data_IF_261115967972
#
_entry.id   IF_261115967972
#
_cell.length_a   1.000
_cell.length_b   1.000
_cell.length_c   1.000
_cell.angle_alpha   90.00
_cell.angle_beta   90.00
_cell.angle_gamma   90.00
#
_symmetry.space_group_name_H-M   'P 1'
#
loop_
_entity.id
_entity.type
_entity.pdbx_description
1 polymer ?
#
# COMPACT_ATOMS: atom_id res chain seq x y z
N UNK A 1 -29.98 -71.33 13.91
CA UNK A 1 -28.98 -72.37 13.56
C UNK A 1 -27.90 -72.02 13.03
N UNK A 2 -27.22 -72.40 13.38
CA UNK A 2 -25.66 -71.63 12.65
C UNK A 2 -25.23 -72.32 11.07
N UNK A 3 -24.21 -71.88 10.26
CA UNK A 3 -23.61 -72.24 9.45
C UNK A 3 -22.46 -71.06 9.29
N UNK A 4 -21.20 -70.89 9.42
CA UNK A 4 -19.95 -70.48 8.65
C UNK A 4 -19.40 -71.53 7.57
N UNK A 5 -18.04 -71.35 7.73
CA UNK A 5 -17.74 -71.01 6.70
C UNK A 5 -16.87 -71.77 5.81
N UNK A 6 -15.72 -71.20 4.67
CA UNK A 6 -14.42 -71.54 4.08
C UNK A 6 -14.30 -72.32 2.34
N UNK A 7 -13.22 -71.72 2.11
CA UNK A 7 -12.44 -72.04 0.78
C UNK A 7 -12.69 -70.80 -0.02
N UNK A 8 -11.88 -70.26 -1.12
CA UNK A 8 -10.66 -71.16 -1.08
C UNK A 8 -9.45 -69.59 -1.77
N UNK A 9 -8.05 -70.15 -1.38
CA UNK A 9 -7.49 -69.21 -2.17
C UNK A 9 -5.82 -69.63 -3.02
N UNK A 10 -5.52 -69.12 -4.13
CA UNK A 10 -4.30 -68.59 -4.50
C UNK A 10 -4.93 -68.50 -6.05
N UNK A 11 -4.29 -67.80 -7.06
CA UNK A 11 -3.89 -67.74 -8.09
C UNK A 11 -2.37 -67.10 -8.29
N UNK A 12 -1.56 -67.50 -8.21
CA UNK A 12 0.02 -68.12 -8.63
C UNK A 12 0.45 -66.40 -8.96
N UNK A 13 1.51 -65.90 -8.44
CA UNK A 13 3.27 -66.36 -9.30
C UNK A 13 3.61 -65.12 -9.77
N UNK A 14 4.47 -64.26 -9.22
CA UNK A 14 5.66 -64.23 -10.23
C UNK A 14 6.91 -63.73 -8.85
N UNK A 15 7.77 -64.02 -9.12
CA UNK A 15 8.57 -63.81 -8.29
C UNK A 15 9.76 -62.69 -7.62
N UNK A 16 10.38 -62.67 -6.94
CA UNK A 16 11.48 -61.59 -6.24
C UNK A 16 13.08 -61.83 -6.89
N UNK A 17 13.59 -60.67 -6.46
CA UNK A 17 15.14 -60.74 -6.76
C UNK A 17 15.36 -60.29 -8.18
N UNK A 18 16.14 -58.66 -8.32
CA UNK A 18 17.61 -58.48 -8.18
C UNK A 18 18.03 -57.52 -7.58
N UNK A 19 18.48 -57.70 -7.08
CA UNK A 19 20.05 -56.11 -6.77
C UNK A 19 20.96 -56.25 -8.11
N UNK A 20 21.60 -55.17 -8.43
CA UNK A 20 23.11 -54.55 -8.48
C UNK A 20 23.46 -55.43 -9.68
N UNK A 21 23.95 -54.38 -10.53
CA UNK A 21 25.56 -54.21 -11.57
C UNK A 21 25.58 -54.25 -12.80
N UNK A 22 26.07 -53.53 -13.56
CA UNK A 22 27.48 -52.64 -13.52
C UNK A 22 27.08 -51.66 -14.44
N UNK A 23 28.11 -50.63 -15.00
CA UNK A 23 28.50 -49.64 -15.80
C UNK A 23 28.28 -48.79 -16.07
N UNK A 24 27.90 -46.86 -16.75
CA UNK A 24 29.47 -46.52 -16.18
C UNK A 24 29.43 -45.44 -16.82
N UNK A 25 29.36 -44.41 -15.53
CA UNK A 25 29.58 -43.02 -15.28
C UNK A 25 30.27 -42.67 -16.73
N UNK A 26 31.20 -40.85 -16.36
CA UNK A 26 30.88 -40.21 -15.55
C UNK A 26 30.19 -38.55 -15.90
N UNK A 27 29.43 -37.81 -15.15
CA UNK A 27 30.31 -36.73 -14.33
C UNK A 27 29.25 -36.44 -13.44
N UNK A 28 29.70 -36.22 -11.47
CA UNK A 28 30.57 -35.54 -10.86
C UNK A 28 29.78 -35.21 -9.76
N UNK A 29 30.34 -35.36 -8.82
CA UNK A 29 30.66 -35.27 -7.17
C UNK A 29 30.47 -33.37 -6.93
N UNK A 30 29.28 -32.85 -6.71
CA UNK A 30 29.59 -31.63 -5.87
C UNK A 30 28.67 -31.23 -4.72
N UNK A 31 29.09 -31.82 -3.52
CA UNK A 31 28.55 -31.07 -2.40
C UNK A 31 26.88 -30.83 -2.04
N UNK A 32 26.29 -30.97 -1.14
CA UNK A 32 25.11 -30.76 0.04
C UNK A 32 26.31 -29.32 -0.52
N UNK A 33 25.44 -28.13 -0.86
CA UNK A 33 25.95 -26.94 -0.54
C UNK A 33 25.81 -26.82 0.70
N UNK A 34 26.67 -26.55 1.50
CA UNK A 34 26.83 -25.73 3.10
C UNK A 34 25.81 -24.87 3.54
N UNK A 35 24.76 -24.69 3.84
CA UNK A 35 24.12 -23.25 4.11
C UNK A 35 24.76 -22.34 4.22
N UNK A 36 24.39 -21.08 2.75
CA UNK A 36 24.52 -20.42 2.44
C UNK A 36 23.78 -19.00 2.90
N UNK A 37 23.17 -19.97 4.26
CA UNK A 37 21.96 -18.46 5.21
C UNK A 37 23.41 -18.28 6.20
N UNK A 38 24.54 -18.22 6.12
CA UNK A 38 25.50 -17.81 7.20
C UNK A 38 26.34 -16.58 6.85
N UNK A 39 26.34 -15.93 5.86
CA UNK A 39 27.11 -14.85 5.31
C UNK A 39 27.01 -13.74 5.12
N UNK A 40 25.41 -13.56 4.46
CA UNK A 40 24.63 -12.35 4.69
C UNK A 40 24.47 -11.53 5.62
N UNK A 41 24.38 -12.15 6.50
CA UNK A 41 24.05 -11.42 7.90
C UNK A 41 24.98 -9.94 8.42
N UNK A 42 26.54 -11.01 8.47
CA UNK A 42 27.46 -10.72 9.10
C UNK A 42 27.87 -9.47 7.56
N UNK A 43 27.23 -9.59 6.96
CA UNK A 43 27.82 -8.47 5.76
C UNK A 43 27.50 -7.38 5.90
N UNK A 44 26.04 -7.50 6.14
CA UNK A 44 24.98 -6.36 6.39
C UNK A 44 25.23 -5.76 7.34
N UNK A 45 25.63 -6.69 8.59
CA UNK A 45 25.77 -5.48 9.76
C UNK A 45 27.24 -5.41 9.69
N UNK A 46 28.25 -5.66 9.21
CA UNK A 46 29.32 -4.62 9.42
C UNK A 46 29.22 -3.39 8.27
N UNK A 47 28.65 -3.68 6.75
CA UNK A 47 28.49 -2.45 6.09
C UNK A 47 27.32 -1.53 6.97
N UNK A 48 26.68 -1.71 7.61
CA UNK A 48 26.08 -1.03 8.35
C UNK A 48 26.50 -0.16 9.38
N UNK A 49 27.78 -0.74 10.36
CA UNK A 49 28.61 -0.58 11.07
C UNK A 49 29.27 0.51 10.48
N UNK A 50 30.37 0.31 9.36
CA UNK A 50 31.13 1.33 9.11
C UNK A 50 30.07 2.23 8.22
N UNK A 51 28.96 2.09 8.01
CA UNK A 51 27.99 3.22 7.55
C UNK A 51 27.95 4.79 9.00
N UNK A 52 27.73 3.95 10.24
CA UNK A 52 27.07 4.03 10.96
C UNK A 52 28.52 5.02 12.08
N UNK A 53 29.52 4.68 11.74
CA UNK A 53 30.95 5.16 12.25
C UNK A 53 30.87 6.09 11.29
N UNK A 54 30.78 6.05 10.08
CA UNK A 54 30.99 6.93 9.24
C UNK A 54 30.06 8.21 9.32
N UNK A 55 28.89 8.63 9.47
CA UNK A 55 28.03 9.24 9.92
C UNK A 55 28.49 10.04 10.64
N UNK A 56 28.94 8.94 11.90
CA UNK A 56 29.55 9.78 13.22
C UNK A 56 30.51 10.59 13.26
N UNK A 57 31.86 10.36 12.58
CA UNK A 57 32.54 11.33 12.10
C UNK A 57 32.42 12.49 11.02
N UNK A 58 31.20 12.16 10.34
CA UNK A 58 30.68 13.46 9.57
C UNK A 58 30.60 14.62 10.69
N UNK A 59 29.08 14.28 11.34
CA UNK A 59 29.26 14.74 12.46
C UNK A 59 30.01 15.25 13.28
N UNK A 60 31.28 14.80 13.83
CA UNK A 60 32.27 15.24 14.84
C UNK A 60 33.12 16.35 13.92
N UNK A 61 33.33 15.78 13.11
CA UNK A 61 33.73 17.32 11.65
C UNK A 61 32.97 17.95 11.60
N UNK A 62 31.74 18.08 11.04
CA UNK A 62 31.04 19.33 11.28
C UNK A 62 30.94 20.28 12.41
N UNK A 63 30.37 19.84 13.79
CA UNK A 63 30.65 20.16 14.97
C UNK A 63 32.56 20.72 14.97
N UNK A 64 33.13 20.45 14.92
CA UNK A 64 34.58 20.59 14.89
C UNK A 64 35.09 21.83 13.97
N UNK A 65 34.20 22.01 12.89
CA UNK A 65 34.02 23.56 11.86
C UNK A 65 33.57 24.23 12.17
N UNK A 66 32.38 24.05 13.42
CA UNK A 66 31.80 25.45 14.24
C UNK A 66 32.81 26.36 15.02
N UNK A 67 33.73 27.39 14.33
CA UNK A 67 34.40 27.82 14.73
C UNK A 67 33.58 29.53 15.59
N UNK A 68 33.63 28.85 16.98
CA UNK A 68 33.22 30.39 17.82
C UNK A 68 34.20 31.72 17.45
N UNK A 69 34.83 31.74 17.05
CA UNK A 69 35.88 32.96 16.88
C UNK A 69 35.46 34.07 16.02
N UNK A 70 34.15 34.37 14.97
CA UNK A 70 34.20 34.58 13.99
C UNK A 70 32.57 35.45 13.87
N UNK A 71 31.83 34.84 14.69
CA UNK A 71 30.43 36.00 14.78
C UNK A 71 29.18 34.75 14.95
N UNK A 72 28.28 35.37 14.66
CA UNK A 72 26.78 35.27 15.29
C UNK A 72 26.65 33.61 14.23
N UNK A 73 26.21 32.82 14.68
CA UNK A 73 26.14 31.11 13.84
C UNK A 73 25.25 31.39 12.51
N UNK A 74 25.84 30.51 11.63
CA UNK A 74 25.34 31.23 10.32
C UNK A 74 24.28 29.80 9.98
N UNK A 75 23.11 30.00 9.72
CA UNK A 75 22.10 28.99 9.48
C UNK A 75 21.90 28.00 9.25
N UNK A 76 23.17 28.00 8.17
CA UNK A 76 23.32 27.06 7.26
C UNK A 76 24.40 26.06 7.65
N UNK A 77 25.15 26.17 8.88
CA UNK A 77 26.07 25.50 9.38
C UNK A 77 25.29 24.66 10.77
N UNK A 78 24.13 25.37 11.15
CA UNK A 78 23.29 24.30 11.85
C UNK A 78 22.41 23.17 11.56
N UNK A 79 21.55 24.00 10.30
CA UNK A 79 21.16 23.00 9.44
C UNK A 79 21.92 21.61 8.91
N UNK A 80 22.99 22.11 8.75
CA UNK A 80 24.16 20.90 8.06
C UNK A 80 24.60 19.60 9.65
N UNK A 81 25.16 20.53 10.58
CA UNK A 81 24.91 19.85 11.94
C UNK A 81 23.60 18.64 12.73
N UNK A 82 22.44 19.63 12.33
CA UNK A 82 21.33 18.76 12.74
C UNK A 82 21.22 17.58 11.77
N UNK A 83 21.42 17.86 10.34
CA UNK A 83 21.22 17.36 9.53
C UNK A 83 22.52 15.64 9.82
N UNK A 84 23.34 16.09 9.93
CA UNK A 84 24.78 15.23 10.39
C UNK A 84 23.96 14.20 11.61
N UNK A 85 23.35 14.61 12.41
CA UNK A 85 23.30 14.16 13.74
C UNK A 85 22.13 13.24 13.39
N UNK A 86 21.51 13.70 12.54
CA UNK A 86 20.09 12.81 12.44
C UNK A 86 20.46 11.57 11.33
N UNK A 87 21.11 12.00 10.64
CA UNK A 87 21.83 10.56 9.93
C UNK A 87 22.76 9.55 10.63
N UNK A 88 23.78 10.46 11.93
CA UNK A 88 24.40 9.73 12.31
C UNK A 88 23.62 8.29 13.34
N UNK A 89 22.33 9.44 13.94
CA UNK A 89 21.30 8.38 14.71
C UNK A 89 20.30 7.34 14.29
N UNK A 90 20.03 7.62 12.54
CA UNK A 90 19.62 6.91 12.03
C UNK A 90 20.60 5.78 11.43
N UNK A 91 21.69 5.70 11.35
CA UNK A 91 22.77 4.71 11.00
C UNK A 91 22.96 3.97 12.26
N UNK A 92 23.33 4.36 13.78
CA UNK A 92 23.42 3.47 14.67
C UNK A 92 22.11 2.94 14.96
N UNK A 93 21.13 2.96 14.67
CA UNK A 93 19.73 2.45 14.61
C UNK A 93 19.41 1.53 13.54
N UNK A 94 20.02 1.47 12.25
CA UNK A 94 20.34 1.09 11.67
C UNK A 94 20.87 -0.32 12.04
N UNK A 95 22.32 -0.02 12.11
CA UNK A 95 22.94 -1.38 12.52
C UNK A 95 22.76 -1.73 13.96
N UNK A 96 21.91 -1.38 14.91
CA UNK A 96 21.29 -2.09 15.89
C UNK A 96 20.48 -3.56 15.13
N UNK A 97 19.35 -2.60 14.46
CA UNK A 97 18.30 -3.33 13.72
C UNK A 97 19.12 -4.35 12.70
N UNK A 98 20.18 -4.36 11.90
CA UNK A 98 21.37 -5.23 11.29
C UNK A 98 21.63 -6.50 12.38
N UNK A 99 21.70 -5.81 13.16
CA UNK A 99 21.89 -6.94 14.38
C UNK A 99 21.63 -7.59 15.25
N UNK A 100 20.29 -7.44 15.25
CA UNK A 100 19.09 -7.95 15.70
C UNK A 100 18.49 -9.30 15.14
N UNK A 101 18.91 -9.20 13.70
CA UNK A 101 17.85 -9.78 12.95
C UNK A 101 18.81 -11.17 12.67
N UNK A 102 18.45 -11.95 13.18
CA UNK A 102 18.39 -13.99 12.46
C UNK A 102 17.98 -13.95 11.87
N UNK A 103 18.11 -14.33 10.24
CA UNK A 103 17.34 -14.91 9.26
C UNK A 103 16.67 -15.84 9.76
N UNK A 104 15.53 -15.70 10.17
CA UNK A 104 14.20 -16.64 9.85
C UNK A 104 13.81 -16.40 8.81
N UNK A 105 12.96 -17.36 8.17
CA UNK A 105 12.64 -17.61 7.01
C UNK A 105 12.21 -16.00 5.90
N UNK A 106 12.73 -15.62 5.32
CA UNK A 106 12.79 -14.71 4.09
C UNK A 106 11.57 -13.65 4.48
N UNK A 107 10.76 -13.97 4.77
CA UNK A 107 9.34 -13.28 4.25
C UNK A 107 9.21 -12.16 5.37
N UNK A 108 9.33 -12.16 6.53
CA UNK A 108 8.71 -11.43 7.67
C UNK A 108 9.51 -10.79 7.84
N UNK A 109 11.34 -10.66 7.59
CA UNK A 109 12.35 -9.68 8.30
C UNK A 109 12.71 -8.76 7.48
N UNK A 110 12.43 -9.02 6.35
CA UNK A 110 12.81 -8.17 4.93
C UNK A 110 12.00 -6.97 4.91
N UNK A 111 10.57 -6.76 5.40
CA UNK A 111 9.77 -5.41 5.16
C UNK A 111 10.01 -4.49 6.20
N UNK A 112 10.54 -5.08 7.05
CA UNK A 112 10.80 -4.33 8.38
C UNK A 112 12.10 -3.57 8.45
N UNK A 113 13.22 -4.14 7.53
CA UNK A 113 14.37 -3.81 7.29
C UNK A 113 14.23 -3.04 6.12
N UNK A 114 13.92 -2.93 5.30
CA UNK A 114 13.50 -2.20 4.02
C UNK A 114 13.33 -0.99 4.42
N UNK A 115 11.71 -0.58 5.59
CA UNK A 115 11.42 0.20 6.15
C UNK A 115 12.31 1.54 6.74
N UNK A 116 13.18 0.94 7.56
CA UNK A 116 14.72 1.50 7.79
C UNK A 116 16.28 1.74 7.06
N UNK A 117 16.06 0.97 6.00
CA UNK A 117 16.93 1.72 5.13
C UNK A 117 16.50 2.84 4.42
N UNK A 118 14.67 2.43 4.01
CA UNK A 118 14.20 4.04 3.03
C UNK A 118 14.67 5.31 4.27
N UNK A 119 13.93 5.01 5.48
CA UNK A 119 14.54 5.90 6.48
C UNK A 119 15.81 6.49 6.40
N UNK A 120 17.00 5.66 6.57
CA UNK A 120 18.33 6.39 6.48
C UNK A 120 18.51 6.96 5.35
N UNK A 121 18.16 6.40 4.41
CA UNK A 121 19.00 7.10 3.24
C UNK A 121 17.76 8.26 2.80
N UNK A 122 16.32 8.68 3.10
CA UNK A 122 16.10 9.90 3.33
C UNK A 122 16.86 11.11 4.24
N UNK A 123 17.58 10.85 5.51
CA UNK A 123 18.18 11.42 6.63
C UNK A 123 19.61 11.94 5.80
N UNK A 124 20.19 10.16 5.30
CA UNK A 124 21.39 11.01 4.72
C UNK A 124 21.13 11.88 2.91
N UNK A 125 19.84 12.08 2.40
CA UNK A 125 19.72 13.33 1.64
C UNK A 125 19.47 14.39 2.03
N UNK A 126 18.93 14.25 3.45
CA UNK A 126 18.47 15.99 4.09
C UNK A 126 20.46 16.13 3.96
N UNK A 127 21.33 15.46 4.64
CA UNK A 127 22.18 16.08 4.74
C UNK A 127 22.73 15.88 3.68
N UNK A 128 22.84 15.92 2.59
CA UNK A 128 23.76 15.90 1.02
C UNK A 128 22.63 17.33 1.14
N UNK A 129 21.68 17.49 0.99
CA UNK A 129 20.79 18.95 0.78
C UNK A 129 21.36 20.16 1.92
N UNK A 130 21.41 20.44 3.02
CA UNK A 130 22.21 20.81 3.63
C UNK A 130 23.77 21.22 3.86
N UNK A 131 24.51 20.25 3.47
CA UNK A 131 26.11 20.55 2.96
C UNK A 131 26.09 20.95 1.60
N UNK A 132 25.06 21.06 0.81
CA UNK A 132 24.96 22.20 -0.47
C UNK A 132 25.21 23.57 0.06
N UNK A 133 24.33 23.70 0.64
CA UNK A 133 24.39 25.44 1.47
C UNK A 133 25.19 25.74 2.07
N UNK A 134 26.62 25.60 2.31
CA UNK A 134 27.73 26.49 2.80
C UNK A 134 29.10 25.37 3.17
N UNK A 135 28.64 24.15 3.42
CA UNK A 135 29.50 23.39 4.28
C UNK A 135 30.39 22.16 3.33
N UNK A 136 31.37 22.01 3.15
CA UNK A 136 32.74 21.33 2.46
C UNK A 136 32.39 20.36 3.73
N UNK A 137 31.69 19.00 3.02
CA UNK A 137 31.60 17.80 4.20
C UNK A 137 32.22 17.01 2.95
N UNK A 138 33.80 16.62 3.24
CA UNK A 138 34.80 15.67 2.84
C UNK A 138 33.86 14.54 3.34
N UNK A 139 33.72 13.38 2.65
CA UNK A 139 33.43 11.99 2.99
C UNK A 139 31.41 11.72 2.62
N UNK A 140 31.06 12.17 2.07
CA UNK A 140 29.59 11.81 1.81
C UNK A 140 29.53 10.97 0.66
N UNK A 141 31.01 10.80 -0.33
CA UNK A 141 30.66 9.74 -1.42
C UNK A 141 30.95 8.34 -0.63
N UNK A 142 31.61 8.37 -0.15
CA UNK A 142 31.68 7.20 0.55
C UNK A 142 30.85 6.48 1.86
N UNK A 143 29.50 7.86 2.33
CA UNK A 143 28.58 7.58 2.80
C UNK A 143 27.73 6.46 1.68
N UNK A 144 27.36 7.49 0.56
CA UNK A 144 26.41 6.95 -0.59
C UNK A 144 27.17 5.30 -0.98
N UNK A 145 28.11 5.23 -1.11
CA UNK A 145 29.26 3.95 -1.67
C UNK A 145 28.53 2.84 -0.78
N UNK A 146 28.32 3.31 0.36
CA UNK A 146 27.82 2.40 1.55
C UNK A 146 26.51 2.10 1.69
N UNK A 147 26.00 2.85 1.23
CA UNK A 147 24.46 2.85 1.44
C UNK A 147 24.10 2.29 0.48
N UNK A 148 24.70 1.90 -0.69
CA UNK A 148 24.51 1.20 -2.12
C UNK A 148 25.59 -0.25 -1.63
N UNK A 149 25.76 -0.56 -1.39
CA UNK A 149 26.33 -2.46 -0.79
C UNK A 149 25.32 -2.56 0.15
N UNK A 150 24.98 -1.63 1.09
CA UNK A 150 24.06 -1.95 2.30
C UNK A 150 23.04 -2.67 1.56
N UNK A 151 22.42 -1.52 0.03
CA UNK A 151 21.49 -2.01 -0.64
C UNK A 151 20.86 -3.40 -1.68
N UNK A 152 22.62 -3.49 -1.85
CA UNK A 152 22.66 -4.82 -2.66
C UNK A 152 22.98 -6.08 -1.69
N UNK A 153 22.88 -5.58 -0.84
CA UNK A 153 23.11 -7.09 0.25
C UNK A 153 21.62 -7.14 1.36
N UNK A 154 20.48 -6.23 1.20
CA UNK A 154 19.53 -6.27 1.52
C UNK A 154 18.75 -7.08 0.04
N UNK A 155 19.24 -7.49 -1.02
CA UNK A 155 18.92 -7.66 -2.09
C UNK A 155 18.65 -6.55 -2.89
N UNK A 156 19.80 -5.85 -3.82
CA UNK A 156 19.92 -5.02 -4.50
C UNK A 156 19.33 -4.54 -5.70
N UNK A 157 18.13 -5.38 -5.91
CA UNK A 157 17.06 -4.62 -7.15
C UNK A 157 16.08 -3.72 -6.39
N UNK A 158 16.72 -2.67 -5.80
CA UNK A 158 15.66 -1.80 -5.25
C UNK A 158 15.05 -0.94 -6.96
N UNK A 159 14.91 -1.47 -7.99
CA UNK A 159 14.42 -1.11 -9.40
C UNK A 159 13.76 -1.97 -10.10
N UNK A 160 13.73 -3.09 -9.80
CA UNK A 160 12.94 -4.27 -10.33
C UNK A 160 12.02 -4.77 -8.75
N UNK A 161 11.04 -4.60 -8.56
CA UNK A 161 10.12 -5.37 -8.82
C UNK A 161 10.43 -6.81 -8.75
N UNK A 162 10.05 -7.53 -7.52
CA UNK A 162 10.02 -9.03 -7.61
C UNK A 162 9.24 -9.07 -9.44
N UNK A 163 9.70 -10.26 -10.13
CA UNK A 163 9.65 -9.98 -11.52
C UNK A 163 8.26 -10.37 -11.43
N UNK A 164 7.45 -11.40 -10.83
CA UNK A 164 6.38 -12.15 -10.97
C UNK A 164 5.08 -11.07 -10.21
N UNK A 165 5.81 -10.15 -9.54
CA UNK A 165 4.24 -9.52 -8.78
C UNK A 165 4.43 -7.64 -9.27
N UNK A 166 5.61 -7.05 -9.13
CA UNK A 166 5.77 -5.60 -9.80
C UNK A 166 5.69 -5.42 -10.93
N UNK A 167 5.85 -6.34 -12.61
CA UNK A 167 5.37 -6.12 -13.29
C UNK A 167 4.41 -6.10 -13.47
N UNK A 168 3.44 -7.46 -12.77
CA UNK A 168 2.01 -7.05 -12.43
C UNK A 168 1.36 -6.16 -12.04
N UNK A 169 1.81 -5.57 -11.04
CA UNK A 169 1.48 -4.16 -10.34
C UNK A 169 1.64 -3.12 -10.96
N UNK A 170 3.02 -2.82 -11.39
CA UNK A 170 3.10 -1.65 -12.03
C UNK A 170 2.13 -1.63 -13.83
N UNK A 171 2.09 -2.71 -14.33
CA UNK A 171 1.46 -2.70 -15.38
C UNK A 171 -0.18 -2.24 -14.94
N UNK A 172 -0.61 -3.18 -13.95
CA UNK A 172 -1.80 -2.76 -13.14
C UNK A 172 -1.69 -1.27 -12.29
N UNK A 173 -1.21 -0.37 -12.70
CA UNK A 173 -1.23 0.96 -12.33
C UNK A 173 -0.98 1.83 -13.10
N UNK A 174 -0.29 1.65 -14.38
CA UNK A 174 -0.48 2.15 -15.59
C UNK A 174 -1.91 1.08 -16.00
N UNK A 175 -2.19 0.37 -16.34
CA UNK A 175 -3.71 -0.22 -16.23
C UNK A 175 -4.57 1.13 -16.55
N UNK A 176 -5.10 1.32 -17.72
CA UNK A 176 -6.55 2.57 -17.74
C UNK A 176 -7.88 2.10 -16.98
N UNK A 177 -7.71 0.83 -16.78
CA UNK A 177 -9.15 0.06 -15.87
C UNK A 177 -9.18 0.30 -14.19
N UNK A 178 -8.92 1.38 -13.89
CA UNK A 178 -8.83 1.82 -12.32
C UNK A 178 -9.03 3.44 -12.45
N UNK A 179 -8.99 3.98 -13.32
CA UNK A 179 -9.38 5.28 -13.42
C UNK A 179 -11.08 5.48 -14.01
N UNK A 180 -11.30 6.55 -12.75
CA UNK A 180 -12.91 6.80 -12.43
C UNK A 180 -13.53 5.34 -11.99
N UNK A 181 -12.83 3.94 -11.08
CA UNK A 181 -13.01 2.92 -10.32
C UNK A 181 -13.60 3.35 -9.02
N UNK A 182 -14.33 2.69 -8.69
CA UNK A 182 -14.44 2.87 -6.93
C UNK A 182 -13.25 1.85 -6.27
N UNK A 183 -12.92 2.38 -4.82
CA UNK A 183 -12.01 1.27 -4.07
C UNK A 183 -12.39 1.21 -3.07
N UNK A 184 -12.31 0.11 -2.07
CA UNK A 184 -12.83 0.00 -0.87
C UNK A 184 -11.54 0.09 0.03
N UNK A 185 -11.53 0.78 1.01
CA UNK A 185 -10.60 0.94 1.94
C UNK A 185 -10.52 0.39 3.25
N UNK A 186 -9.98 0.33 4.57
CA UNK A 186 -10.48 0.08 5.67
C UNK A 186 -11.40 1.06 6.32
N UNK A 187 -11.65 0.62 7.47
CA UNK A 187 -12.37 1.48 8.13
C UNK A 187 -14.08 1.67 7.45
N UNK A 188 -14.14 0.46 6.17
CA UNK A 188 -15.63 0.92 5.17
C UNK A 188 -15.48 2.58 4.25
N UNK A 189 -14.58 2.90 4.06
CA UNK A 189 -14.14 3.82 3.44
C UNK A 189 -14.37 3.80 1.77
N UNK A 190 -14.64 4.37 1.26
CA UNK A 190 -14.78 4.38 -0.38
C UNK A 190 -13.73 5.68 -1.24
N UNK A 191 -13.49 5.59 -1.75
CA UNK A 191 -12.41 6.33 -2.71
C UNK A 191 -12.94 6.29 -4.23
N UNK A 192 -12.74 7.46 -4.90
CA UNK A 192 -12.88 7.50 -6.30
C UNK A 192 -11.35 6.90 -6.81
N UNK A 193 -10.87 7.01 -7.53
CA UNK A 193 -9.87 6.50 -8.06
C UNK A 193 -9.39 8.07 -9.77
N UNK A 194 -8.76 9.21 -9.56
CA UNK A 194 -8.76 9.76 -10.54
C UNK A 194 -7.17 9.90 -11.01
N UNK A 195 -6.55 9.78 -11.72
CA UNK A 195 -5.40 10.24 -13.23
C UNK A 195 -5.69 11.54 -12.77
N UNK A 196 -4.35 12.33 -12.56
CA UNK A 196 -4.16 13.63 -12.35
C UNK A 196 -3.00 13.95 -13.59
N UNK A 197 -1.97 12.59 -14.08
CA UNK A 197 -1.44 12.56 -14.60
C UNK A 197 -0.89 11.24 -15.56
N UNK A 198 0.81 11.50 -16.38
CA UNK A 198 1.34 10.10 -16.78
C UNK A 198 1.94 9.47 -15.09
N UNK A 199 1.10 7.83 -14.71
CA UNK A 199 1.62 7.86 -13.86
C UNK A 199 1.56 8.16 -12.52
N UNK A 200 0.45 9.00 -12.12
CA UNK A 200 -0.18 9.78 -10.94
C UNK A 200 -1.48 9.67 -11.13
N UNK A 201 -1.74 9.10 -9.85
CA UNK A 201 -3.33 8.41 -9.63
C UNK A 201 -3.45 8.50 -8.19
N UNK A 202 -4.91 9.39 -7.92
CA UNK A 202 -5.23 9.96 -6.68
C UNK A 202 -6.20 9.00 -6.24
N UNK A 203 -6.93 9.20 -4.46
CA UNK A 203 -7.80 8.36 -4.00
C UNK A 203 -8.15 9.83 -3.52
N UNK A 204 -9.81 10.02 -3.78
CA UNK A 204 -10.48 11.12 -3.64
C UNK A 204 -11.57 10.00 -2.45
N UNK A 205 -11.65 10.28 -1.39
CA UNK A 205 -12.73 9.43 -0.48
C UNK A 205 -13.84 10.43 -0.37
N UNK A 206 -14.59 9.36 -0.19
CA UNK A 206 -16.32 9.77 -0.57
C UNK A 206 -16.59 10.19 1.57
N UNK A 207 -17.10 11.39 1.22
CA UNK A 207 -17.84 11.89 3.18
C UNK A 207 -18.31 10.56 3.42
N UNK A 208 -19.67 10.42 3.08
CA UNK A 208 -20.93 9.08 2.93
C UNK A 208 -21.54 8.21 2.38
N UNK A 209 -22.05 7.30 2.30
CA UNK A 209 -23.12 6.59 1.00
C UNK A 209 -23.67 7.40 0.27
N UNK A 210 -24.16 8.60 0.85
CA UNK A 210 -24.98 9.73 0.29
C UNK A 210 -24.41 9.58 -1.38
N UNK A 211 -22.75 10.53 -0.67
CA UNK A 211 -22.02 11.42 -1.63
C UNK A 211 -21.66 10.73 -2.40
N UNK A 212 -21.25 8.95 -2.32
CA UNK A 212 -21.20 7.96 -2.85
C UNK A 212 -22.40 7.85 -4.33
N UNK A 213 -23.90 7.73 -3.68
CA UNK A 213 -24.78 7.14 -4.80
C UNK A 213 -25.42 8.55 -5.62
N UNK A 214 -25.05 9.60 -4.69
CA UNK A 214 -25.03 10.78 -5.58
C UNK A 214 -24.38 10.85 -6.66
N UNK A 215 -22.84 10.86 -6.50
CA UNK A 215 -22.08 11.11 -7.79
C UNK A 215 -22.42 10.15 -8.46
N UNK A 216 -22.56 8.49 -8.42
CA UNK A 216 -22.89 7.92 -9.00
C UNK A 216 -23.97 8.31 -10.05
N UNK A 217 -25.21 8.94 -9.95
CA UNK A 217 -25.84 9.18 -10.37
C UNK A 217 -25.52 10.33 -11.39
N UNK A 218 -24.84 11.31 -10.79
CA UNK A 218 -23.85 12.42 -11.59
C UNK A 218 -23.33 11.94 -12.54
N UNK A 219 -22.76 10.70 -12.64
CA UNK A 219 -21.77 9.96 -14.04
C UNK A 219 -22.48 9.06 -14.55
N UNK A 220 -23.72 9.14 -14.80
CA UNK A 220 -24.83 8.22 -15.64
C UNK A 220 -24.75 6.78 -15.13
N UNK A 221 -24.09 6.74 -14.28
CA UNK A 221 -23.85 5.15 -13.40
C UNK A 221 -25.20 4.32 -13.15
N UNK A 222 -26.35 5.33 -12.63
CA UNK A 222 -27.60 4.10 -12.23
C UNK A 222 -27.46 3.96 -10.79
N UNK A 223 -28.21 3.44 -10.01
CA UNK A 223 -28.29 2.47 -9.00
C UNK A 223 -27.58 2.14 -7.92
N UNK A 224 -26.27 1.43 -8.85
CA UNK A 224 -25.57 0.64 -7.95
C UNK A 224 -24.36 0.80 -8.30
N UNK A 225 -23.61 1.53 -7.17
CA UNK A 225 -22.36 2.29 -7.00
C UNK A 225 -21.14 0.78 -6.83
N UNK A 226 -21.70 -0.11 -6.14
CA UNK A 226 -20.69 -1.14 -5.85
C UNK A 226 -20.38 -2.23 -7.28
N UNK A 227 -21.07 -1.97 -8.15
CA UNK A 227 -20.49 -2.61 -9.95
C UNK A 227 -19.57 -1.92 -10.21
N UNK A 228 -19.56 -0.94 -9.70
CA UNK A 228 -17.80 -0.16 -10.17
C UNK A 228 -16.63 0.07 -9.28
N UNK A 229 -16.76 -0.77 -8.66
CA UNK A 229 -15.86 -1.04 -7.71
C UNK A 229 -14.59 -2.25 -8.39
N UNK A 230 -13.24 -1.39 -8.07
CA UNK A 230 -12.33 -2.24 -8.68
C UNK A 230 -11.73 -3.09 -6.71
N UNK A 231 -10.91 -4.40 -7.19
CA UNK A 231 -10.51 -4.73 -6.32
C UNK A 231 -8.94 -4.05 -5.82
N UNK A 232 -8.59 -3.27 -4.98
CA UNK A 232 -7.37 -2.18 -5.58
C UNK A 232 -6.86 -2.99 -3.91
N UNK A 233 -5.80 -3.29 -4.01
CA UNK A 233 -4.88 -3.56 -2.54
C UNK A 233 -4.55 -2.60 -1.81
N UNK A 234 -4.96 -2.71 -0.61
CA UNK A 234 -4.81 -1.22 0.28
C UNK A 234 -3.53 -1.14 0.68
N UNK A 235 -2.63 -1.32 0.14
CA UNK A 235 -1.29 -1.10 -0.09
C UNK A 235 -1.08 -0.49 -1.42
N UNK A 236 -1.80 -0.61 -2.11
CA UNK A 236 -1.25 0.52 -3.18
C UNK A 236 -2.31 1.34 -3.19
N UNK A 237 -3.54 1.08 -2.50
CA UNK A 237 -4.63 2.39 -2.02
C UNK A 237 -3.17 3.54 -1.12
N UNK A 238 -3.04 3.18 -0.34
CA UNK A 238 -2.19 3.81 0.70
C UNK A 238 -1.12 4.59 0.28
N UNK A 239 0.45 3.99 -1.19
CA UNK A 239 0.60 5.02 -1.43
C UNK A 239 -0.04 5.85 -2.78
N UNK A 240 -1.22 5.87 -2.77
CA UNK A 240 -1.77 6.93 -3.69
C UNK A 240 -2.10 8.19 -3.00
N UNK A 241 -1.62 9.57 -3.26
CA UNK A 241 -1.76 10.62 -3.13
C UNK A 241 -3.18 10.82 -2.98
N UNK A 242 -3.81 11.20 -1.30
CA UNK A 242 -5.23 11.86 -0.42
C UNK A 242 -5.65 12.72 -1.65
N UNK A 243 -6.54 13.43 -2.53
CA UNK A 243 -7.09 14.24 -2.91
C UNK A 243 -8.01 14.70 -1.76
N UNK A 244 -8.94 15.64 -2.06
CA UNK A 244 -10.12 16.39 -1.70
C UNK A 244 -11.51 15.24 -1.40
N UNK A 245 -11.93 15.36 -0.43
CA UNK A 245 -13.26 14.91 -0.18
C UNK A 245 -14.11 14.98 -1.04
N UNK A 246 -15.25 14.09 -1.41
CA UNK A 246 -16.05 14.21 -2.79
C UNK A 246 -17.17 14.44 -1.44
N UNK A 247 -17.96 15.38 -1.17
CA UNK A 247 -19.15 15.66 -0.42
C UNK A 247 -20.27 15.77 -1.73
N UNK A 248 -21.60 15.23 -1.69
CA UNK A 248 -22.37 15.86 -3.15
C UNK A 248 -24.10 15.12 -1.91
N UNK A 249 -25.00 15.81 -2.24
CA UNK A 249 -26.29 15.66 -1.67
C UNK A 249 -27.51 15.60 -2.54
N UNK A 250 -28.41 14.98 -2.12
CA UNK A 250 -29.53 14.92 -2.94
C UNK A 250 -30.75 16.06 -2.92
N UNK A 251 -29.82 16.85 -2.34
CA UNK A 251 -31.03 18.37 -2.18
C UNK A 251 -31.45 18.85 -3.17
N UNK A 252 -32.74 19.05 -3.06
CA UNK A 252 -33.63 19.58 -4.19
C UNK A 252 -34.27 18.37 -5.17
N UNK A 253 -33.94 17.09 -4.89
CA UNK A 253 -33.90 16.01 -5.55
C UNK A 253 -35.03 14.89 -5.02
N UNK A 254 -35.86 14.33 -6.40
CA UNK A 254 -36.91 12.94 -5.07
C UNK A 254 -36.09 11.95 -5.12
N UNK A 255 -36.39 11.29 -4.49
CA UNK A 255 -35.85 10.27 -3.58
C UNK A 255 -36.62 9.13 -3.61
N UNK A 256 -36.42 8.00 -3.79
CA UNK A 256 -37.16 6.70 -3.25
C UNK A 256 -36.56 5.70 -3.41
N UNK A 257 -36.80 4.67 -2.03
CA UNK A 257 -36.90 3.47 -1.85
C UNK A 257 -36.09 2.28 -3.03
N UNK A 258 -34.96 1.29 -3.04
CA UNK A 258 -35.08 0.75 -4.43
C UNK A 258 -36.15 -0.39 -4.19
N UNK A 259 -36.64 -0.93 -5.39
CA UNK A 259 -37.75 -2.32 -5.29
C UNK A 259 -38.59 -2.04 -6.40
N UNK A 260 -39.73 -3.16 -6.22
CA UNK A 260 -40.97 -3.17 -7.22
C UNK A 260 -42.10 -3.52 -6.53
N UNK A 261 -42.06 -2.96 -5.12
CA UNK A 261 -42.91 -2.54 -4.30
C UNK A 261 -44.58 -1.87 -5.08
N UNK A 262 -45.50 -2.31 -4.75
CA UNK A 262 -46.60 -1.09 -5.14
C UNK A 262 -46.59 -0.23 -3.96
N UNK A 263 -47.12 0.93 -4.05
CA UNK A 263 -46.94 2.21 -3.26
C UNK A 263 -46.13 2.72 -2.63
N UNK A 264 -44.79 3.01 -3.08
CA UNK A 264 -43.94 3.16 -2.54
C UNK A 264 -43.79 5.03 -2.43
N UNK A 265 -43.45 5.34 -1.16
CA UNK A 265 -43.35 6.85 -0.98
C UNK A 265 -42.40 7.38 -1.89
N UNK A 266 -42.22 8.34 -2.28
CA UNK A 266 -41.68 9.40 -2.68
C UNK A 266 -41.29 10.34 -1.80
N UNK A 267 -40.09 10.93 -1.67
CA UNK A 267 -39.53 11.97 -1.22
C UNK A 267 -39.29 13.29 -1.75
N UNK A 268 -39.21 14.40 -1.36
CA UNK A 268 -38.21 15.75 -1.84
C UNK A 268 -37.61 16.12 -0.13
N UNK A 269 -35.92 15.96 -1.18
CA UNK A 269 -35.04 16.31 -0.28
C UNK A 269 -35.47 18.05 -0.11
N UNK A 270 -35.34 18.56 0.50
CA UNK A 270 -35.59 20.01 0.71
C UNK A 270 -35.27 20.43 2.26
N UNK A 271 -34.16 21.81 1.97
CA UNK A 271 -33.83 22.08 3.45
C UNK A 271 -32.80 21.09 4.45
N UNK A 272 -32.18 20.04 3.86
CA UNK A 272 -32.20 18.69 4.81
C UNK A 272 -32.70 18.33 5.44
N UNK A 273 -34.06 18.02 5.10
CA UNK A 273 -35.31 17.57 5.03
C UNK A 273 -35.82 16.57 4.25
N UNK A 274 -36.44 15.22 4.15
CA UNK A 274 -37.12 14.89 3.59
C UNK A 274 -38.88 14.49 3.35
N UNK A 275 -39.28 15.36 2.51
CA UNK A 275 -41.21 15.61 2.77
C UNK A 275 -41.69 14.83 1.30
N UNK A 276 -42.52 14.00 2.28
CA UNK A 276 -43.51 13.49 1.94
C UNK A 276 -44.05 13.74 0.39
N UNK A 277 -44.16 13.26 -0.99
CA UNK A 277 -45.31 13.67 -1.98
C UNK A 277 -46.68 12.73 -1.66
N UNK A 278 -47.13 13.50 -1.05
CA UNK A 278 -49.07 12.29 -0.80
C UNK A 278 -49.88 12.38 -2.15
N UNK A 279 -49.39 12.58 -3.22
CA UNK A 279 -50.29 12.75 -4.58
C UNK A 279 -49.52 12.03 -5.73
N UNK A 280 -49.73 11.20 -6.49
CA UNK A 280 -48.45 10.81 -7.77
C UNK A 280 -48.30 12.21 -8.36
N UNK A 281 -49.57 13.62 -8.82
CA UNK A 281 -49.60 13.97 -9.67
C UNK A 281 -48.19 15.24 -9.05
N UNK A 282 -48.02 15.19 -7.86
CA UNK A 282 -46.76 15.96 -7.44
C UNK A 282 -45.80 15.53 -8.14
N UNK A 283 -45.54 14.32 -8.31
CA UNK A 283 -44.29 13.76 -9.24
C UNK A 283 -43.84 14.28 -10.52
N UNK A 284 -44.84 14.53 -11.31
CA UNK A 284 -45.32 15.15 -12.74
C UNK A 284 -45.04 16.32 -12.59
N UNK A 285 -45.64 17.08 -11.43
CA UNK A 285 -45.15 19.03 -11.39
C UNK A 285 -43.84 19.05 -10.37
N UNK A 286 -42.91 18.22 -9.93
CA UNK A 286 -41.64 18.11 -9.98
C UNK A 286 -40.50 17.49 -11.23
N UNK A 287 -41.27 17.58 -11.82
CA UNK A 287 -40.47 16.96 -13.58
C UNK A 287 -40.88 15.61 -13.71
N UNK A 288 -41.41 14.92 -12.74
CA UNK A 288 -42.10 12.99 -13.51
C UNK A 288 -41.10 12.60 -12.84
N UNK A 289 -41.13 11.16 -12.66
CA UNK A 289 -40.59 9.73 -12.66
C UNK A 289 -39.10 9.80 -13.16
N UNK A 290 -38.70 10.38 -14.18
CA UNK A 290 -37.77 10.28 -14.55
C UNK A 290 -36.36 10.92 -13.65
N UNK A 291 -37.00 11.64 -12.99
CA UNK A 291 -36.25 12.58 -12.00
C UNK A 291 -36.28 11.95 -10.59
N UNK A 292 -37.03 10.75 -10.31
CA UNK A 292 -36.81 10.26 -8.92
C UNK A 292 -35.43 9.19 -9.01
N UNK A 293 -34.83 9.73 -8.08
CA UNK A 293 -33.76 8.65 -7.93
C UNK A 293 -33.89 7.42 -6.93
N UNK A 294 -33.56 6.16 -6.75
CA UNK A 294 -33.84 5.43 -6.60
C UNK A 294 -32.53 5.03 -5.47
N UNK A 295 -32.82 5.30 -4.03
CA UNK A 295 -31.39 5.15 -2.97
C UNK A 295 -31.78 4.51 -2.35
N UNK A 296 -30.78 3.33 -1.32
CA UNK A 296 -30.62 2.87 -0.13
C UNK A 296 -31.64 3.64 0.76
N UNK A 297 -32.03 2.67 1.52
CA UNK A 297 -33.55 3.31 3.11
C UNK A 297 -32.38 3.60 3.65
N UNK A 298 -31.14 3.44 3.83
CA UNK A 298 -29.97 4.11 5.08
C UNK A 298 -29.88 5.95 4.62
N UNK A 299 -29.79 6.09 3.42
CA UNK A 299 -29.93 7.58 2.84
C UNK A 299 -30.82 8.29 3.12
N UNK A 300 -31.90 7.72 3.12
CA UNK A 300 -33.70 8.27 3.43
C UNK A 300 -33.79 8.54 4.43
N UNK A 301 -33.52 7.41 5.53
CA UNK A 301 -33.25 7.37 7.03
C UNK A 301 -32.27 8.93 7.57
N UNK A 302 -31.36 8.86 7.02
CA UNK A 302 -30.27 9.82 7.54
C UNK A 302 -31.16 11.36 7.25
N UNK A 303 -32.06 11.54 6.56
CA UNK A 303 -33.10 12.74 6.75
C UNK A 303 -34.27 12.48 7.44
N UNK A 304 -33.78 13.68 8.43
CA UNK A 304 -35.36 14.15 9.50
C UNK A 304 -36.35 14.42 8.31
N UNK A 305 -37.70 13.99 8.98
CA UNK A 305 -38.87 14.38 8.75
C UNK A 305 -39.36 15.91 8.43
N UNK A 306 -39.74 16.36 7.41
CA UNK A 306 -40.39 17.27 6.81
C UNK A 306 -41.69 16.93 7.12
N UNK A 307 -42.59 18.21 6.63
CA UNK A 307 -43.97 18.57 6.33
C UNK A 307 -44.08 18.07 5.46
N UNK A 308 -45.07 17.21 4.73
CA UNK A 308 -45.68 16.15 3.32
C UNK A 308 -45.84 17.76 2.82
N UNK A 309 -45.82 17.46 1.21
CA UNK A 309 -46.11 18.39 0.07
C UNK A 309 -47.41 17.57 -0.40
N UNK A 310 -48.55 18.40 -0.55
CA UNK A 310 -49.82 18.32 -0.85
C UNK A 310 -50.40 18.91 -2.29
#
# INVERSE_FOLDING_TARGET
MKFKPVLIAIVFMTAALSASCLASIPYGEYGAEPSQGWNASSRLKDLARDLADRAAEIADRIDSQIDDRYGSWADNQMDALFAADHFAAAGRTFYRLAGRLEYGSRASVRPGLQRAYRYLLGTFRDLESAARGGTRVPSLYDCSSLLRRIEQEIGGDWGRPSPDMDQVDRDRLKEKSWEGKYAKGRGAAVYLIERRGPGDLIRRPFKDLESLFKYNFDQNRGNNPWGHVADIPQETLDRMRTGETISRSFEGLMVIEPGSLPNRSVYLIQGGKKRGLSKPDLVTRYGGWKKVYEIPKEIIRGYPDGDPIQ
#
